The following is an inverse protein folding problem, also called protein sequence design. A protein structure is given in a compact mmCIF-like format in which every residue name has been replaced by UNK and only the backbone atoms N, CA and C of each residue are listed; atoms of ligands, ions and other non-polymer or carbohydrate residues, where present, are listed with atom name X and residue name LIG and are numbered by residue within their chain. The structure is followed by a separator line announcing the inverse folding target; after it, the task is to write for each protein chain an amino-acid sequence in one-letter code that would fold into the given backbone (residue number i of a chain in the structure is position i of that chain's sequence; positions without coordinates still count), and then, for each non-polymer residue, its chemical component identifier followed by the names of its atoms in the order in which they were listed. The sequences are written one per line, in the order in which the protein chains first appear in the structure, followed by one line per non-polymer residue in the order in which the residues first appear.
data_IF_918727888135
#
_entry.id   IF_918727888135
#
_cell.length_a   1.000
_cell.length_b   1.000
_cell.length_c   1.000
_cell.angle_alpha   90.00
_cell.angle_beta   90.00
_cell.angle_gamma   90.00
#
_symmetry.space_group_name_H-M   'P 1'
#
loop_
_entity.id
_entity.type
_entity.pdbx_description
1 polymer ?
#
# COMPACT_ATOMS: atom_id res chain seq x y z
N UNK A 1 0.29 -11.43 -51.73
CA UNK A 1 0.87 -11.77 -50.66
C UNK A 1 0.17 -10.31 -50.11
N UNK A 2 -1.05 -11.08 -49.58
CA UNK A 2 -1.83 -9.51 -48.98
C UNK A 2 -1.49 -9.11 -48.11
N UNK A 3 -1.10 -7.83 -47.58
CA UNK A 3 -0.89 -6.99 -46.60
C UNK A 3 -2.21 -6.77 -45.88
N UNK A 4 -2.28 -6.93 -44.18
CA UNK A 4 -3.58 -6.77 -43.62
C UNK A 4 -3.56 -4.95 -43.70
N UNK A 5 -4.12 -4.39 -44.16
CA UNK A 5 -4.37 -3.23 -43.49
C UNK A 5 -5.28 -3.04 -41.69
N UNK A 6 -4.50 -3.06 -41.30
CA UNK A 6 -4.66 -2.02 -39.87
C UNK A 6 -4.93 -1.09 -39.71
N UNK A 7 -6.30 -1.23 -39.08
CA UNK A 7 -7.23 0.28 -38.72
C UNK A 7 -6.43 1.29 -38.22
N UNK A 8 -6.14 2.53 -38.81
CA UNK A 8 -5.69 3.98 -37.90
C UNK A 8 -6.74 5.08 -37.49
N UNK A 9 -8.24 4.06 -37.27
CA UNK A 9 -9.26 4.64 -36.93
C UNK A 9 -9.66 4.55 -35.64
N UNK A 10 -8.68 4.67 -34.64
CA UNK A 10 -8.91 5.11 -33.29
C UNK A 10 -8.44 5.58 -32.26
N UNK A 11 -8.12 6.78 -32.62
CA UNK A 11 -7.54 7.96 -31.91
C UNK A 11 -8.65 9.15 -31.60
N UNK A 12 -9.28 9.86 -30.49
CA UNK A 12 -9.80 10.68 -30.89
C UNK A 12 -11.78 10.43 -29.69
N UNK A 13 -11.96 9.37 -29.54
CA UNK A 13 -13.27 9.28 -28.34
C UNK A 13 -12.61 10.23 -26.56
N UNK A 14 -12.71 10.92 -26.63
CA UNK A 14 -12.60 12.10 -25.75
C UNK A 14 -14.20 11.89 -24.59
N UNK A 15 -14.14 10.60 -23.70
CA UNK A 15 -15.44 10.60 -23.41
C UNK A 15 -15.86 11.38 -21.81
N UNK A 16 -16.75 12.00 -21.61
CA UNK A 16 -17.44 12.59 -20.62
C UNK A 16 -18.24 11.85 -19.63
N UNK A 17 -17.95 11.97 -18.93
CA UNK A 17 -18.64 10.45 -17.58
C UNK A 17 -20.01 10.39 -17.38
N UNK A 18 -21.06 11.26 -18.03
CA UNK A 18 -21.97 11.32 -18.01
C UNK A 18 -23.18 11.03 -18.67
N UNK A 19 -23.54 10.27 -19.05
CA UNK A 19 -24.27 9.21 -19.64
C UNK A 19 -23.90 8.16 -20.42
N UNK A 20 -24.53 7.01 -19.80
CA UNK A 20 -24.30 5.50 -20.16
C UNK A 20 -24.82 5.65 -21.61
N UNK A 21 -24.54 5.19 -22.34
CA UNK A 21 -25.18 5.17 -23.98
C UNK A 21 -25.07 3.93 -23.99
N UNK A 22 -26.19 3.38 -23.94
CA UNK A 22 -26.41 1.98 -24.11
C UNK A 22 -26.40 1.20 -25.51
N UNK A 23 -25.77 1.88 -26.18
CA UNK A 23 -25.25 1.29 -27.62
C UNK A 23 -23.65 1.34 -27.85
N UNK A 24 -23.09 0.99 -26.94
CA UNK A 24 -21.85 0.64 -27.22
C UNK A 24 -21.33 -0.31 -27.81
N UNK A 25 -21.35 -0.97 -28.83
CA UNK A 25 -21.52 -2.57 -29.57
C UNK A 25 -20.29 -3.17 -28.87
N UNK A 26 -20.69 -4.72 -28.28
CA UNK A 26 -20.48 -5.49 -27.88
C UNK A 26 -19.42 -5.58 -28.28
N UNK A 27 -18.59 -5.42 -29.49
CA UNK A 27 -17.70 -6.26 -30.24
C UNK A 27 -16.12 -4.73 -29.72
N UNK A 28 -16.71 -4.09 -29.39
CA UNK A 28 -15.54 -2.49 -28.94
C UNK A 28 -15.50 -2.67 -27.24
N UNK A 29 -16.33 -3.74 -26.62
CA UNK A 29 -15.98 -3.74 -25.19
C UNK A 29 -15.35 -5.12 -24.66
N UNK A 30 -15.41 -6.14 -25.97
CA UNK A 30 -14.83 -7.62 -26.01
C UNK A 30 -13.31 -7.15 -26.72
N UNK A 31 -12.98 -5.99 -27.42
CA UNK A 31 -11.24 -5.85 -27.52
C UNK A 31 -11.26 -4.67 -26.55
N UNK A 32 -11.98 -4.08 -25.99
CA UNK A 32 -11.35 -3.37 -24.72
C UNK A 32 -11.14 -3.90 -23.35
N UNK A 33 -11.96 -5.31 -23.28
CA UNK A 33 -11.68 -6.24 -22.42
C UNK A 33 -10.16 -6.67 -22.67
N UNK A 34 -10.22 -7.47 -24.27
CA UNK A 34 -8.94 -7.94 -24.74
C UNK A 34 -8.04 -7.26 -24.50
N UNK A 35 -7.74 -5.90 -24.67
CA UNK A 35 -6.38 -5.03 -24.62
C UNK A 35 -6.10 -4.99 -23.34
N UNK A 36 -7.28 -4.78 -22.55
CA UNK A 36 -7.18 -4.68 -21.05
C UNK A 36 -6.17 -5.73 -20.24
N UNK A 37 -6.70 -6.82 -20.47
CA UNK A 37 -6.23 -8.16 -20.46
C UNK A 37 -4.77 -8.25 -21.07
N UNK A 38 -4.36 -8.10 -22.45
CA UNK A 38 -3.32 -7.82 -22.65
C UNK A 38 -2.41 -7.13 -22.50
N UNK A 39 -2.31 -5.96 -22.19
CA UNK A 39 -2.05 -4.93 -21.48
C UNK A 39 -1.34 -4.98 -20.76
N UNK A 40 0.18 -4.83 -20.19
CA UNK A 40 0.85 -5.05 -19.43
C UNK A 40 0.73 -5.14 -18.10
N UNK A 41 0.16 -6.56 -17.15
CA UNK A 41 -0.13 -6.32 -15.98
C UNK A 41 0.71 -6.34 -15.34
N UNK A 42 0.88 -5.61 -13.82
CA UNK A 42 2.38 -5.21 -13.07
C UNK A 42 2.56 -6.91 -12.40
N UNK A 43 3.83 -7.40 -12.18
CA UNK A 43 3.81 -8.59 -11.79
C UNK A 43 3.02 -8.72 -10.14
N UNK A 44 2.88 -7.48 -9.28
CA UNK A 44 2.55 -7.43 -7.97
C UNK A 44 0.45 -7.93 -8.65
N UNK A 45 0.31 -7.14 -9.55
CA UNK A 45 -1.03 -7.39 -10.26
C UNK A 45 -1.51 -8.70 -10.56
N UNK A 46 0.11 -8.90 -11.38
CA UNK A 46 -0.39 -11.02 -11.73
C UNK A 46 -0.62 -11.92 -10.57
N UNK A 47 0.33 -11.58 -9.88
CA UNK A 47 0.41 -12.80 -8.89
C UNK A 47 -0.47 -12.42 -7.81
N UNK A 48 -0.91 -11.48 -7.18
CA UNK A 48 -2.14 -10.93 -6.08
C UNK A 48 -3.64 -11.27 -6.94
N UNK A 49 -3.79 -10.91 -8.15
CA UNK A 49 -5.12 -10.89 -8.35
C UNK A 49 -5.02 -12.88 -9.47
N UNK A 50 -4.12 -13.09 -9.49
CA UNK A 50 -4.61 -14.84 -9.94
C UNK A 50 -5.61 -15.73 -9.56
N UNK A 51 -5.96 -16.48 -10.23
CA UNK A 51 -7.07 -17.26 -10.01
C UNK A 51 -6.66 -18.58 -9.91
N UNK A 52 -5.05 -18.57 -9.66
CA UNK A 52 -4.66 -20.05 -9.28
C UNK A 52 -5.33 -21.19 -8.22
N UNK A 53 -5.76 -21.97 -8.56
CA UNK A 53 -5.82 -23.08 -7.36
C UNK A 53 -6.05 -23.46 -6.62
N UNK A 54 -3.81 -23.25 -5.93
CA UNK A 54 -3.46 -23.23 -5.03
C UNK A 54 -2.95 -21.82 -5.13
N UNK A 55 -2.64 -21.27 -3.76
CA UNK A 55 -1.85 -20.13 -3.92
C UNK A 55 -0.27 -19.92 -4.14
N UNK A 56 0.02 -21.51 -3.91
CA UNK A 56 2.04 -21.69 -4.44
C UNK A 56 1.84 -21.77 -5.89
N UNK A 57 1.00 -22.01 -6.86
CA UNK A 57 0.40 -22.57 -8.06
C UNK A 57 0.95 -20.87 -8.71
N UNK A 58 0.51 -19.44 -8.36
CA UNK A 58 0.62 -18.11 -8.59
C UNK A 58 2.00 -17.91 -8.53
N UNK A 59 2.98 -18.66 -7.54
CA UNK A 59 4.70 -18.24 -7.83
C UNK A 59 5.22 -18.93 -8.70
N UNK A 60 4.36 -20.24 -9.07
CA UNK A 60 4.86 -21.53 -10.19
C UNK A 60 4.85 -20.66 -11.21
N UNK A 61 3.38 -19.92 -11.97
CA UNK A 61 3.22 -19.20 -13.05
C UNK A 61 3.49 -18.24 -13.36
N UNK A 62 4.15 -16.92 -12.62
CA UNK A 62 3.97 -15.62 -12.63
C UNK A 62 5.83 -16.01 -12.17
N UNK A 63 6.49 -16.26 -11.13
CA UNK A 63 8.14 -15.40 -10.61
C UNK A 63 8.98 -15.91 -12.20
N UNK A 64 8.56 -17.10 -13.20
CA UNK A 64 9.33 -17.17 -14.10
C UNK A 64 9.26 -15.69 -15.00
N UNK A 65 8.00 -15.45 -15.38
CA UNK A 65 8.28 -14.29 -15.96
C UNK A 65 8.38 -12.83 -15.70
N UNK A 66 9.18 -12.58 -14.09
CA UNK A 66 9.77 -11.66 -13.36
C UNK A 66 11.19 -11.35 -12.94
N UNK A 67 11.19 -10.56 -12.86
CA UNK A 67 12.78 -10.10 -11.94
C UNK A 67 13.32 -11.09 -11.13
N UNK A 68 12.07 -11.33 -10.66
CA UNK A 68 12.58 -12.63 -8.99
C UNK A 68 12.21 -14.64 -9.29
N UNK A 69 12.47 -14.55 -10.88
CA UNK A 69 12.87 -15.97 -11.39
C UNK A 69 13.78 -17.30 -10.92
N UNK A 70 14.29 -16.31 -10.08
CA UNK A 70 15.91 -16.86 -9.22
C UNK A 70 14.51 -17.81 -8.29
N UNK A 71 13.92 -17.23 -7.64
CA UNK A 71 12.95 -17.82 -6.14
C UNK A 71 12.77 -18.73 -6.67
N UNK A 72 12.20 -19.61 -7.98
CA UNK A 72 11.54 -20.37 -8.15
C UNK A 72 11.52 -21.88 -7.35
N UNK A 73 13.39 -22.22 -7.29
CA UNK A 73 13.06 -23.21 -6.47
C UNK A 73 12.98 -23.36 -5.42
N UNK A 74 12.72 -22.66 -4.12
CA UNK A 74 11.84 -22.78 -3.33
C UNK A 74 10.90 -22.60 -3.18
N UNK A 75 10.29 -22.26 -3.96
CA UNK A 75 8.30 -22.08 -4.09
C UNK A 75 7.84 -23.69 -3.02
N UNK A 76 8.76 -24.61 -3.40
CA UNK A 76 8.05 -26.46 -2.59
C UNK A 76 7.70 -26.18 -1.57
N UNK A 77 9.17 -25.33 -0.65
CA UNK A 77 9.28 -25.37 0.64
C UNK A 77 8.48 -24.16 1.49
N UNK A 78 7.46 -23.33 0.67
CA UNK A 78 7.41 -22.48 1.15
C UNK A 78 5.77 -22.41 2.21
N UNK A 79 5.25 -23.56 1.91
CA UNK A 79 4.12 -23.95 2.44
C UNK A 79 2.76 -22.95 2.18
N UNK A 80 3.14 -22.40 1.55
CA UNK A 80 2.12 -21.21 1.12
C UNK A 80 0.51 -21.08 0.95
N UNK A 81 -0.98 -21.28 1.91
CA UNK A 81 -2.13 -21.66 1.79
C UNK A 81 -3.23 -20.75 1.67
N UNK A 82 -2.07 -19.64 1.95
CA UNK A 82 -3.32 -18.29 2.00
C UNK A 82 -2.58 -17.32 1.23
N UNK A 83 -3.95 -16.06 0.77
CA UNK A 83 -3.24 -14.56 0.02
C UNK A 83 -2.46 -14.28 1.59
N UNK A 84 -2.46 -14.17 2.58
CA UNK A 84 -1.70 -13.39 3.31
C UNK A 84 -0.45 -13.92 3.31
N UNK A 85 -0.21 -15.30 3.45
CA UNK A 85 1.46 -16.03 2.83
C UNK A 85 1.82 -16.04 1.70
N UNK A 86 1.18 -15.54 0.66
CA UNK A 86 1.86 -14.88 -0.84
C UNK A 86 2.47 -13.56 -0.36
N UNK A 87 1.58 -12.60 0.35
CA UNK A 87 1.76 -11.07 0.42
C UNK A 87 3.13 -11.27 1.11
N UNK A 88 3.18 -12.06 2.44
CA UNK A 88 4.15 -12.24 3.56
C UNK A 88 5.86 -12.52 2.82
N UNK A 89 5.62 -13.40 1.58
CA UNK A 89 6.58 -14.20 0.96
C UNK A 89 7.17 -13.14 0.02
N UNK A 90 6.18 -12.72 -0.38
CA UNK A 90 6.22 -11.12 -1.64
C UNK A 90 7.61 -9.96 -1.26
N UNK A 91 6.98 -9.52 0.26
CA UNK A 91 7.50 -9.18 1.36
C UNK A 91 9.59 -9.39 1.95
N UNK A 92 9.25 -10.38 1.68
CA UNK A 92 10.98 -11.31 1.63
C UNK A 92 11.69 -11.15 0.52
N UNK A 93 10.67 -11.86 -0.59
CA UNK A 93 12.11 -11.85 -2.01
C UNK A 93 11.74 -10.73 -2.81
N UNK A 94 10.85 -10.16 -2.57
CA UNK A 94 10.85 -8.41 -3.09
C UNK A 94 12.16 -7.71 -3.36
N UNK A 95 12.50 -6.35 -4.13
CA UNK A 95 13.23 -5.76 -3.71
C UNK A 95 12.60 -4.22 -3.12
N UNK A 96 13.56 -3.63 -2.70
CA UNK A 96 12.81 -2.37 -2.11
C UNK A 96 11.57 -1.40 -2.62
N UNK A 97 11.95 -1.44 -3.80
CA UNK A 97 10.84 -1.12 -5.06
C UNK A 97 9.81 -1.40 -4.58
N UNK A 98 9.34 -2.69 -5.06
CA UNK A 98 8.02 -3.54 -4.66
C UNK A 98 7.90 -3.95 -3.61
N UNK A 99 8.19 -3.48 -2.75
CA UNK A 99 7.75 -3.95 -1.41
C UNK A 99 7.30 -2.43 -1.12
N UNK A 100 7.75 -1.26 -1.32
CA UNK A 100 7.10 0.05 -1.09
C UNK A 100 5.87 0.40 -1.74
N UNK A 101 6.10 -0.10 -3.13
CA UNK A 101 4.48 -0.48 -4.05
C UNK A 101 3.65 -1.32 -3.24
N UNK A 102 3.79 -2.80 -2.88
CA UNK A 102 3.08 -3.30 -2.21
C UNK A 102 2.35 -3.09 -0.40
N UNK A 103 3.52 -1.80 -0.20
CA UNK A 103 3.24 -1.48 1.52
C UNK A 103 1.75 -0.54 0.86
N UNK A 104 2.30 0.71 -0.13
CA UNK A 104 0.45 2.08 -0.68
C UNK A 104 -0.43 0.87 -1.02
N UNK A 105 -0.07 -0.17 -1.99
CA UNK A 105 -1.32 -0.48 -2.44
C UNK A 105 -2.14 -1.67 -1.17
N UNK A 106 -1.48 -1.66 -0.01
CA UNK A 106 -2.03 -2.44 1.03
C UNK A 106 -3.05 -1.66 2.00
N UNK A 107 -2.56 0.06 1.77
CA UNK A 107 -2.68 0.77 2.80
C UNK A 107 -3.29 1.96 2.44
N UNK A 108 -3.36 1.93 0.84
CA UNK A 108 -4.23 3.22 0.45
C UNK A 108 -6.08 3.52 1.28
N UNK A 109 -6.25 4.20 1.30
CA UNK A 109 -7.55 4.40 1.45
C UNK A 109 -8.98 3.46 0.99
N UNK A 110 -8.41 3.41 -0.57
CA UNK A 110 -9.54 2.57 -1.02
C UNK A 110 -9.41 0.80 -0.71
N UNK A 111 -8.31 0.80 -0.13
CA UNK A 111 -7.40 -0.66 0.54
C UNK A 111 -8.38 -0.52 1.75
N UNK A 112 -9.32 -1.67 2.32
CA UNK A 112 -10.15 -2.36 3.37
C UNK A 112 -9.02 -2.87 4.76
N UNK A 113 -7.96 -2.72 5.01
CA UNK A 113 -7.63 -3.07 6.17
C UNK A 113 -8.62 -3.48 6.91
N UNK A 114 -8.60 -4.98 7.44
CA UNK A 114 -9.39 -5.87 8.18
C UNK A 114 -8.21 -5.57 9.32
N UNK A 115 -9.23 -4.44 10.34
CA UNK A 115 -8.33 -3.47 11.71
C UNK A 115 -8.40 -5.09 12.56
N UNK A 116 -9.25 -5.58 12.29
CA UNK A 116 -9.13 -7.04 13.50
C UNK A 116 -7.84 -8.15 13.21
N UNK A 117 -7.50 -7.91 11.87
CA UNK A 117 -6.60 -9.54 11.55
C UNK A 117 -5.34 -8.71 11.58
N UNK A 118 -4.45 -9.12 11.88
CA UNK A 118 -2.48 -8.75 12.15
C UNK A 118 -2.18 -9.78 10.98
N UNK A 119 -1.16 -9.83 10.31
CA UNK A 119 -1.01 -8.20 10.01
C UNK A 119 -1.20 -7.28 9.19
N UNK A 120 -2.03 -6.33 9.68
CA UNK A 120 -3.10 -5.75 8.57
C UNK A 120 -2.16 -5.36 7.39
N UNK A 121 -0.86 -4.88 7.15
CA UNK A 121 -0.31 -4.86 5.71
C UNK A 121 -0.40 -6.05 5.06
N UNK A 122 -0.33 -7.02 5.42
CA UNK A 122 -0.97 -8.65 4.53
C UNK A 122 -2.57 -9.06 4.65
N UNK A 123 -2.94 -8.48 5.44
CA UNK A 123 -4.46 -8.85 5.36
C UNK A 123 -5.45 -7.75 4.97
N UNK A 124 -4.93 -6.71 4.20
CA UNK A 124 -5.36 -5.68 3.67
C UNK A 124 -5.85 -6.17 2.31
N UNK A 125 -7.26 -5.46 2.00
CA UNK A 125 -8.18 -5.94 0.52
C UNK A 125 -7.09 -4.80 -0.12
N UNK A 126 -6.67 -5.43 -1.01
CA UNK A 126 -5.98 -4.49 -1.99
C UNK A 126 -7.16 -4.08 -3.07
N UNK A 127 -7.65 -2.31 -3.40
CA UNK A 127 -8.28 -2.24 -3.98
C UNK A 127 -7.37 -1.70 -5.75
N UNK A 128 -7.83 -2.43 -7.00
CA UNK A 128 -7.31 -2.25 -8.36
C UNK A 128 -7.87 -0.90 -8.81
N UNK A 129 -8.71 -0.14 -8.17
CA UNK A 129 -9.63 0.88 -9.04
C UNK A 129 -8.80 1.97 -8.98
N UNK A 130 -7.99 2.12 -8.17
CA UNK A 130 -7.28 2.98 -8.01
C UNK A 130 -6.13 2.81 -9.49
N UNK A 131 -5.45 3.84 -10.33
CA UNK A 131 -4.26 3.33 -11.36
C UNK A 131 -3.34 2.44 -11.11
N UNK A 132 -3.51 1.74 -11.27
CA UNK A 132 -2.22 0.59 -10.66
C UNK A 132 -1.28 0.44 -11.52
N UNK A 133 -1.08 1.85 -12.62
CA UNK A 133 0.01 2.45 -13.23
C UNK A 133 1.03 3.34 -12.36
N UNK A 134 0.59 3.92 -11.41
CA UNK A 134 1.00 5.02 -10.83
C UNK A 134 2.37 3.47 -9.75
N UNK A 135 3.48 4.44 -10.37
CA UNK A 135 4.45 3.42 -9.24
C UNK A 135 4.77 4.80 -8.00
N UNK A 136 4.60 4.27 -7.13
CA UNK A 136 4.83 4.97 -5.28
C UNK A 136 6.13 5.47 -5.27
N UNK A 137 7.24 4.70 -6.60
CA UNK A 137 8.53 5.17 -6.37
C UNK A 137 9.07 6.00 -7.39
N UNK A 138 8.51 6.60 -8.30
CA UNK A 138 8.56 7.76 -9.20
C UNK A 138 9.51 8.63 -8.19
N UNK A 139 10.21 9.08 -9.15
CA UNK A 139 11.11 10.82 -7.99
C UNK A 139 10.40 11.50 -8.10
N UNK A 140 10.37 12.29 -7.09
CA UNK A 140 10.56 12.34 -5.83
C UNK A 140 9.87 11.12 -4.90
N UNK A 141 10.60 10.69 -4.38
CA UNK A 141 10.36 9.02 -3.46
C UNK A 141 10.81 9.30 -1.90
N UNK A 142 9.67 9.07 -0.91
CA UNK A 142 9.92 9.17 0.19
C UNK A 142 10.79 8.49 0.94
N UNK A 143 11.47 6.92 0.25
CA UNK A 143 12.41 6.30 0.59
C UNK A 143 13.16 5.97 0.09
N UNK A 144 14.75 5.41 0.76
CA UNK A 144 16.17 5.10 0.37
C UNK A 144 15.98 4.07 -0.24
N UNK A 145 15.71 3.95 -1.66
CA UNK A 145 16.17 2.67 -2.46
C UNK A 145 17.36 2.14 -2.64
N UNK A 146 18.62 2.78 -2.56
CA UNK A 146 19.84 2.53 -2.18
C UNK A 146 20.22 1.91 -0.56
N UNK A 147 18.96 1.84 0.12
CA UNK A 147 18.92 1.60 1.53
C UNK A 147 18.49 0.46 2.04
N UNK A 148 18.76 -1.13 2.34
CA UNK A 148 18.26 -1.94 2.45
C UNK A 148 17.56 -2.40 3.64
N UNK A 149 17.85 -1.48 4.52
CA UNK A 149 16.90 -1.60 5.70
C UNK A 149 15.64 -0.23 6.11
N UNK A 150 15.58 0.25 4.68
CA UNK A 150 14.34 1.32 3.80
C UNK A 150 13.12 -0.09 4.40
N UNK A 151 12.79 -0.96 4.13
CA UNK A 151 11.87 -1.62 4.56
C UNK A 151 11.74 -3.41 4.37
N UNK A 152 11.89 -3.68 5.30
CA UNK A 152 12.66 -4.94 6.42
C UNK A 152 11.01 -5.84 6.78
N UNK A 153 11.26 -7.08 6.22
CA UNK A 153 9.94 -8.08 7.27
C UNK A 153 10.67 -9.04 7.80
N UNK A 154 10.26 -8.77 9.60
CA UNK A 154 10.57 -9.42 10.34
C UNK A 154 9.12 -10.53 11.02
N UNK A 155 9.79 -11.28 11.71
CA UNK A 155 9.01 -12.18 12.54
C UNK A 155 9.56 -11.87 14.22
N UNK A 156 8.15 -11.81 15.10
CA UNK A 156 8.14 -11.62 16.73
C UNK A 156 8.12 -12.63 17.01
N UNK A 157 9.00 -13.47 17.31
CA UNK A 157 9.02 -14.99 18.37
C UNK A 157 7.85 -14.97 19.51
N UNK A 158 7.67 -14.18 20.31
CA UNK A 158 7.03 -13.85 21.42
C UNK A 158 5.50 -13.13 21.34
N UNK A 159 5.44 -12.34 20.09
CA UNK A 159 4.03 -12.43 19.55
C UNK A 159 3.62 -13.30 18.83
N UNK A 160 4.08 -14.21 18.11
CA UNK A 160 4.47 -15.35 17.14
C UNK A 160 3.60 -14.21 16.01
N UNK A 161 3.99 -13.21 15.65
CA UNK A 161 3.23 -12.33 14.59
C UNK A 161 4.83 -11.64 13.90
N UNK A 162 4.26 -11.76 12.36
CA UNK A 162 4.91 -11.06 11.44
C UNK A 162 4.94 -9.64 11.63
N UNK A 163 6.10 -8.61 11.29
CA UNK A 163 5.84 -6.95 11.24
C UNK A 163 6.94 -6.30 10.32
N UNK A 164 6.66 -5.44 9.52
CA UNK A 164 7.10 -4.78 8.53
C UNK A 164 7.79 -3.44 9.20
N UNK A 165 9.28 -3.50 9.25
CA UNK A 165 9.74 -2.47 9.64
C UNK A 165 10.40 -1.52 8.65
N UNK A 166 9.87 -0.19 8.76
CA UNK A 166 9.65 0.82 7.42
C UNK A 166 10.72 2.09 7.86
N UNK A 167 11.59 2.60 7.15
CA UNK A 167 12.46 3.90 7.52
C UNK A 167 11.47 4.94 6.49
N UNK A 168 10.47 6.03 6.38
CA UNK A 168 10.15 6.81 5.40
C UNK A 168 11.58 8.28 5.30
N UNK A 169 11.49 8.72 4.84
CA UNK A 169 12.12 10.38 4.84
C UNK A 169 11.72 11.16 5.09
N UNK A 170 10.17 11.45 5.76
CA UNK A 170 9.69 12.03 6.35
C UNK A 170 7.95 11.62 6.72
N UNK A 171 7.51 11.94 7.14
CA UNK A 171 6.36 11.66 8.28
C UNK A 171 5.48 13.28 8.21
N UNK A 172 4.26 13.18 8.09
CA UNK A 172 3.37 13.99 8.55
C UNK A 172 2.72 13.36 10.07
N UNK A 173 2.86 13.88 10.84
CA UNK A 173 1.98 13.20 12.13
C UNK A 173 1.10 14.13 12.68
N UNK A 174 -0.56 13.86 13.56
CA UNK A 174 -1.02 14.33 14.10
C UNK A 174 -1.25 14.36 15.51
N UNK A 175 -1.48 15.23 16.14
CA UNK A 175 -1.30 15.15 17.61
C UNK A 175 -2.90 14.92 18.15
N UNK A 176 -3.06 13.08 17.71
CA UNK A 176 -4.28 12.75 18.52
C UNK A 176 -4.42 12.72 19.78
N UNK A 177 -5.88 13.02 20.44
CA UNK A 177 -6.45 13.02 21.43
C UNK A 177 -5.74 13.30 23.03
N UNK A 178 -5.91 14.16 23.03
CA UNK A 178 -5.84 14.99 24.76
C UNK A 178 -7.66 15.07 25.06
N UNK A 179 -8.22 15.52 24.04
CA UNK A 179 -9.46 15.35 24.12
C UNK A 179 -11.05 14.47 24.02
N UNK A 180 -10.25 13.21 23.40
CA UNK A 180 -11.42 11.93 23.20
C UNK A 180 -12.10 12.30 24.92
N UNK A 181 -13.30 12.89 25.01
CA UNK A 181 -13.82 13.29 25.93
C UNK A 181 -13.96 12.01 26.77
N UNK A 182 -13.31 12.40 28.24
CA UNK A 182 -13.53 11.53 29.62
C UNK A 182 -14.59 10.74 29.29
N UNK A 183 -14.61 9.45 29.04
CA UNK A 183 -15.90 8.60 29.79
C UNK A 183 -15.44 8.99 31.20
N UNK A 184 -15.54 9.36 32.00
CA UNK A 184 -16.25 9.84 33.16
C UNK A 184 -17.02 8.59 34.00
N UNK A 185 -15.80 7.95 33.56
CA UNK A 185 -16.07 6.70 35.15
C UNK A 185 -15.76 7.68 36.29
N UNK A 186 -17.03 7.66 36.87
CA UNK A 186 -16.78 8.69 37.88
C UNK A 186 -16.69 7.82 39.24
N UNK A 187 -15.70 7.36 38.98
CA UNK A 187 -15.53 6.19 40.31
C UNK A 187 -13.98 6.91 40.58
N UNK A 188 -14.34 7.45 41.74
CA UNK A 188 -12.90 7.87 42.90
C UNK A 188 -11.84 7.38 42.71
N UNK A 189 -11.16 8.85 42.82
CA UNK A 189 -10.08 8.72 44.14
C UNK A 189 -8.88 8.38 44.37
N UNK A 190 -7.86 7.79 43.42
CA UNK A 190 -6.84 7.51 43.91
C UNK A 190 -5.54 8.05 42.83
N UNK A 191 -4.56 8.75 43.85
CA UNK A 191 -3.17 9.81 43.56
C UNK A 191 -2.36 9.18 42.75
N UNK A 192 -2.27 8.49 42.03
CA UNK A 192 -1.37 7.64 41.28
C UNK A 192 -1.03 8.54 39.96
N UNK A 193 0.39 9.60 40.30
CA UNK A 193 0.89 10.55 39.34
C UNK A 193 1.53 9.79 38.31
N UNK A 194 1.74 8.35 37.48
CA UNK A 194 2.46 7.50 36.86
C UNK A 194 2.44 6.92 36.09
N UNK A 195 1.03 7.03 35.34
CA UNK A 195 0.50 6.35 34.25
C UNK A 195 1.07 6.94 33.24
N UNK A 196 2.11 6.75 32.42
CA UNK A 196 2.59 7.01 31.35
C UNK A 196 1.58 6.38 30.25
N UNK A 197 -0.04 6.55 30.34
CA UNK A 197 -0.74 6.31 29.15
C UNK A 197 -0.26 6.27 27.98
N UNK A 198 -0.19 5.22 27.35
CA UNK A 198 0.51 5.17 25.72
C UNK A 198 -0.11 6.21 24.80
N UNK A 199 0.11 7.27 24.35
CA UNK A 199 0.14 8.37 23.74
C UNK A 199 -0.28 7.56 22.06
N UNK A 200 -1.82 7.28 22.05
CA UNK A 200 -1.66 6.81 20.59
C UNK A 200 -1.44 8.19 19.50
N UNK A 201 -0.99 7.85 18.78
CA UNK A 201 -1.04 8.87 17.42
C UNK A 201 -1.12 8.22 15.93
N UNK A 202 -2.10 9.26 15.03
CA UNK A 202 -1.95 8.88 14.20
C UNK A 202 -0.79 9.63 12.82
N UNK A 203 -0.10 8.74 12.08
CA UNK A 203 1.06 8.84 11.31
C UNK A 203 0.71 8.88 9.51
N UNK A 204 0.62 9.75 9.12
CA UNK A 204 1.01 9.76 7.40
C UNK A 204 2.10 9.65 6.78
N UNK A 205 1.98 8.77 6.01
CA UNK A 205 3.51 8.27 5.12
C UNK A 205 2.72 8.62 3.47
N UNK A 206 3.44 9.77 3.23
CA UNK A 206 3.25 9.81 1.64
C UNK A 206 4.59 9.21 0.99
N UNK A 207 4.27 8.62 -0.28
CA UNK A 207 5.21 7.95 -1.14
C UNK A 207 6.48 9.42 -1.98
N UNK A 208 5.59 10.15 -1.83
CA UNK A 208 6.24 11.73 -2.35
C UNK A 208 6.84 12.40 -1.42
N UNK A 209 8.05 12.96 -1.54
CA UNK A 209 8.41 14.33 -0.46
C UNK A 209 8.12 15.65 -0.87
N UNK A 210 7.21 16.49 -0.13
CA UNK A 210 6.41 17.51 -0.01
C UNK A 210 7.15 18.66 -0.81
N UNK A 211 8.74 18.57 -0.64
CA UNK A 211 9.21 19.42 -0.94
C UNK A 211 9.71 19.95 -2.38
N UNK A 212 9.71 18.96 -3.23
CA UNK A 212 9.43 19.23 -4.64
C UNK A 212 8.22 19.25 -5.38
N UNK A 213 6.94 19.37 -4.60
CA UNK A 213 5.73 19.53 -5.47
C UNK A 213 5.65 20.69 -5.67
N UNK A 214 6.54 21.76 -6.07
CA UNK A 214 6.81 22.77 -6.97
C UNK A 214 6.26 23.30 -8.36
N UNK A 215 6.22 21.63 -8.81
CA UNK A 215 5.39 21.88 -10.22
C UNK A 215 3.97 22.10 -10.46
N UNK A 216 3.52 22.99 -11.22
CA UNK A 216 2.36 23.39 -11.59
C UNK A 216 1.38 22.53 -11.91
N UNK A 217 1.95 21.14 -12.45
CA UNK A 217 1.42 20.26 -13.10
C UNK A 217 0.00 19.56 -12.29
N UNK A 218 -0.57 19.68 -10.87
CA UNK A 218 -1.05 18.72 -10.31
C UNK A 218 -2.34 19.85 -9.84
N UNK A 219 -3.26 20.52 -10.74
CA UNK A 219 -3.78 21.48 -10.34
C UNK A 219 -5.66 21.05 -10.19
N UNK A 220 -5.20 19.32 -9.37
CA UNK A 220 -6.54 18.54 -9.11
C UNK A 220 -6.28 18.29 -7.95
N UNK A 221 -7.40 17.62 -6.99
CA UNK A 221 -7.21 17.45 -5.89
C UNK A 221 -6.68 15.78 -5.34
N UNK A 222 -6.41 14.96 -6.17
CA UNK A 222 -5.70 13.55 -6.81
C UNK A 222 -4.39 13.30 -6.20
N UNK A 223 -4.10 14.34 -4.67
CA UNK A 223 -2.69 14.04 -4.02
C UNK A 223 -2.54 13.54 -2.60
N UNK A 224 -4.30 13.61 -2.17
CA UNK A 224 -4.50 12.88 -0.63
C UNK A 224 -4.23 11.44 -0.75
N UNK A 225 -4.95 11.24 -2.00
CA UNK A 225 -5.50 9.49 -2.07
C UNK A 225 -4.30 8.44 -2.01
N UNK A 226 -2.71 9.01 -1.98
CA UNK A 226 -1.72 7.50 -2.05
C UNK A 226 -1.03 7.91 -1.00
N UNK A 227 -1.37 8.57 0.10
CA UNK A 227 -0.69 8.16 1.51
C UNK A 227 -1.27 7.22 2.07
N UNK A 228 -0.98 6.52 3.16
CA UNK A 228 -1.13 5.35 4.02
C UNK A 228 -1.04 6.19 5.37
N UNK A 229 -2.45 5.68 6.12
CA UNK A 229 -2.20 6.17 7.67
C UNK A 229 -1.78 5.17 8.89
N UNK A 230 -1.02 5.61 9.63
CA UNK A 230 -0.66 4.30 10.60
C UNK A 230 -1.23 4.65 11.68
N UNK A 231 -1.73 4.16 12.59
CA UNK A 231 -2.42 4.29 14.07
C UNK A 231 -1.75 3.36 14.96
N UNK A 232 -1.06 4.12 16.32
CA UNK A 232 -0.14 2.77 16.96
C UNK A 232 0.56 4.48 18.17
N UNK A 233 1.42 3.49 18.59
CA UNK A 233 2.42 4.53 19.56
C UNK A 233 4.06 4.53 19.52
N UNK A 234 4.18 6.00 19.50
CA UNK A 234 5.89 5.79 19.38
C UNK A 234 6.38 5.05 20.59
N UNK A 235 5.82 5.03 21.63
CA UNK A 235 6.77 4.48 22.38
C UNK A 235 6.87 2.91 22.59
N UNK A 236 5.74 1.93 21.93
CA UNK A 236 5.74 0.88 21.61
C UNK A 236 6.22 0.16 20.81
N UNK A 237 6.38 1.67 19.77
CA UNK A 237 6.44 1.78 18.00
C UNK A 237 5.96 0.30 17.31
N UNK A 238 4.94 0.01 17.58
CA UNK A 238 3.84 -0.53 16.92
C UNK A 238 2.54 -0.08 16.67
N UNK A 239 1.90 -0.15 15.24
CA UNK A 239 1.51 0.37 14.39
C UNK A 239 0.79 -0.10 13.66
N UNK A 240 -0.71 0.63 12.86
CA UNK A 240 -1.46 -0.81 12.36
C UNK A 240 -1.83 0.20 11.18
N UNK A 241 -1.73 -0.53 9.78
CA UNK A 241 -2.57 0.39 8.88
C UNK A 241 -3.91 0.70 9.12
N UNK A 242 -4.37 2.07 9.09
CA UNK A 242 -5.87 2.45 9.14
C UNK A 242 -5.83 3.15 7.81
N UNK A 243 -7.74 3.56 7.88
CA UNK A 243 -8.33 4.08 6.78
C UNK A 243 -8.74 5.10 7.52
N UNK A 244 -8.78 5.51 8.83
CA UNK A 244 -9.56 6.76 9.46
C UNK A 244 -8.70 7.93 8.87
N UNK A 245 -9.05 8.44 7.92
CA UNK A 245 -8.67 9.81 7.54
C UNK A 245 -9.23 10.66 8.27
N UNK A 246 -8.94 12.33 9.03
CA UNK A 246 -9.03 13.28 9.79
C UNK A 246 -8.93 14.33 8.66
N UNK A 247 -9.41 15.17 8.07
CA UNK A 247 -9.31 16.28 7.12
C UNK A 247 -9.04 17.84 7.98
N UNK A 248 -9.30 16.93 9.35
CA UNK A 248 -9.92 18.72 9.84
C UNK A 248 -9.07 18.95 11.12
N UNK A 249 -7.74 18.09 10.95
CA UNK A 249 -6.61 18.03 11.95
C UNK A 249 -5.21 18.84 11.58
N UNK A 250 -5.13 19.61 12.25
CA UNK A 250 -3.73 20.02 11.87
C UNK A 250 -2.14 18.70 11.49
N UNK A 251 -1.82 18.80 10.99
CA UNK A 251 -0.27 17.85 10.64
C UNK A 251 0.73 18.69 10.98
N UNK A 252 1.11 17.98 12.05
CA UNK A 252 2.91 18.40 12.05
C UNK A 252 3.91 17.66 10.80
N UNK A 253 4.51 18.36 10.46
CA UNK A 253 5.91 17.63 9.38
C UNK A 253 7.10 17.42 9.95
N UNK A 254 7.58 16.14 9.65
CA UNK A 254 8.38 15.99 10.10
C UNK A 254 9.44 15.49 9.60
N UNK A 255 10.93 15.91 9.18
CA UNK A 255 11.88 15.28 8.39
C UNK A 255 12.71 14.16 9.12
N UNK A 256 12.94 13.01 8.52
CA UNK A 256 13.48 12.11 9.75
C UNK A 256 14.63 11.92 9.02
N UNK A 257 15.82 13.02 8.88
CA UNK A 257 16.88 13.16 8.08
C UNK A 257 18.24 11.80 8.63
N UNK A 258 17.44 12.01 10.06
CA UNK A 258 18.32 11.34 11.18
C UNK A 258 17.96 9.88 11.11
N UNK A 259 17.38 9.18 10.09
CA UNK A 259 16.52 7.78 10.10
C UNK A 259 16.34 7.25 11.50
N UNK A 260 16.11 8.10 12.61
CA UNK A 260 15.82 7.72 14.09
C UNK A 260 14.46 7.31 14.02
N UNK A 261 13.32 7.56 13.06
CA UNK A 261 12.19 7.16 13.20
C UNK A 261 11.79 6.26 12.21
N UNK A 262 11.46 4.73 12.81
CA UNK A 262 11.17 3.61 12.51
C UNK A 262 9.79 2.93 12.84
N UNK A 263 9.08 2.89 12.09
CA UNK A 263 7.99 2.43 12.23
C UNK A 263 7.71 0.47 11.81
N UNK A 264 7.31 -0.11 13.26
CA UNK A 264 6.86 -1.72 13.35
C UNK A 264 5.61 -1.55 12.69
N UNK A 265 5.37 -1.95 11.30
CA UNK A 265 3.89 -2.44 10.78
C UNK A 265 3.77 -3.52 11.34
N UNK A 266 2.47 -3.47 12.09
CA UNK A 266 1.90 -5.16 12.33
C UNK A 266 0.64 -5.14 11.49
#
# INVERSE_FOLDING_TARGET
MDVPLHSSAIQNYSKSDDAIDMDVPLHLYFHDTLIKQLNQQTFLEMILKSKASKHEDRFYAILPQSKYKTNIYQVSHWEVHSLVQVKLRLFEIMDIEDKVNLLFLSGVYDSKPKVDTLPTFATSNISWKTPATRRFTDNPCNFDFNDKSTITLHYNHDANLYYLRVIPRNITKTKLFNDCHQFKDDDDDDNDHNHSSSKMAIVSISPITRGEMLLPFFNGDINSDFRIHLIGSFYENKWLLSNEFHEHKGWDHHYNNDKHTIFNIY
#
